data_IF_759207213508
#
_entry.id   IF_759207213508
#
_cell.length_a   1.000
_cell.length_b   1.000
_cell.length_c   1.000
_cell.angle_alpha   90.00
_cell.angle_beta   90.00
_cell.angle_gamma   90.00
#
_symmetry.space_group_name_H-M   'P 1'
#
loop_
_entity.id
_entity.type
_entity.pdbx_description
1 polymer ?
#
# COMPACT_ATOMS: atom_id res chain seq x y z
N UNK A 1 -42.27 -60.97 5.12
CA UNK A 1 -41.37 -62.15 4.20
C UNK A 1 -40.66 -61.18 3.56
N UNK A 2 -39.41 -61.15 3.50
CA UNK A 2 -38.25 -61.01 2.15
C UNK A 2 -38.31 -59.54 1.64
N UNK A 3 -37.28 -58.73 2.01
CA UNK A 3 -35.88 -58.85 2.37
C UNK A 3 -35.02 -57.58 2.12
N UNK A 4 -34.32 -57.32 2.85
CA UNK A 4 -33.24 -56.68 2.90
C UNK A 4 -32.40 -55.86 1.63
N UNK A 5 -31.90 -54.34 2.44
CA UNK A 5 -30.01 -54.12 2.40
C UNK A 5 -30.21 -54.12 0.52
N UNK A 6 -29.89 -52.62 0.42
CA UNK A 6 -28.51 -52.03 -0.02
C UNK A 6 -27.98 -51.07 -0.25
N UNK A 7 -26.82 -50.77 0.42
CA UNK A 7 -26.24 -49.13 0.56
C UNK A 7 -25.07 -48.98 -0.35
N UNK A 8 -25.10 -48.24 -2.01
CA UNK A 8 -23.93 -48.03 -2.63
C UNK A 8 -23.86 -46.57 -2.90
N UNK A 9 -23.36 -45.99 -2.57
CA UNK A 9 -22.29 -45.14 -2.25
C UNK A 9 -21.67 -45.59 -3.08
N UNK A 10 -21.33 -44.19 -4.50
CA UNK A 10 -20.66 -43.93 -5.17
C UNK A 10 -20.58 -42.35 -5.93
N UNK A 11 -19.69 -41.06 -6.36
CA UNK A 11 -18.45 -40.96 -6.30
C UNK A 11 -17.99 -39.81 -6.46
N UNK A 12 -17.25 -39.33 -5.83
CA UNK A 12 -16.56 -37.72 -5.43
C UNK A 12 -15.70 -37.75 -6.83
N UNK A 13 -16.39 -36.63 -7.64
CA UNK A 13 -15.73 -36.31 -9.25
C UNK A 13 -14.78 -35.32 -8.22
N UNK A 14 -13.54 -35.79 -8.47
CA UNK A 14 -12.20 -34.79 -9.16
C UNK A 14 -12.21 -33.88 -9.86
N UNK A 15 -12.35 -32.72 -9.47
CA UNK A 15 -11.70 -31.58 -10.82
C UNK A 15 -10.39 -32.09 -11.28
N UNK A 16 -10.04 -32.51 -12.03
CA UNK A 16 -8.69 -32.47 -12.68
C UNK A 16 -7.89 -31.36 -12.89
N UNK A 17 -6.72 -31.34 -13.19
CA UNK A 17 -5.86 -29.93 -13.06
C UNK A 17 -6.31 -29.83 -14.74
N UNK A 18 -6.31 -28.05 -14.85
CA UNK A 18 -6.16 -27.60 -16.23
C UNK A 18 -4.62 -27.76 -16.69
N UNK A 19 -5.04 -28.07 -18.05
CA UNK A 19 -3.21 -28.29 -18.86
C UNK A 19 -2.91 -27.05 -18.78
N UNK A 20 -1.63 -26.79 -18.39
CA UNK A 20 -0.73 -26.02 -19.01
C UNK A 20 -0.31 -26.32 -20.51
N UNK A 21 -0.34 -25.04 -21.10
CA UNK A 21 -0.29 -25.00 -22.63
C UNK A 21 1.63 -24.24 -22.89
N UNK A 22 2.63 -24.60 -23.45
CA UNK A 22 3.42 -24.48 -23.52
C UNK A 22 3.31 -23.53 -24.99
N UNK A 23 4.25 -21.97 -24.63
CA UNK A 23 4.03 -21.36 -26.21
C UNK A 23 5.53 -21.06 -26.43
N UNK A 24 6.09 -21.68 -27.47
CA UNK A 24 7.78 -21.25 -27.26
C UNK A 24 7.67 -20.94 -28.71
N UNK A 25 8.53 -19.55 -29.18
CA UNK A 25 9.02 -19.22 -30.29
C UNK A 25 8.58 -18.52 -31.69
N UNK A 26 8.60 -17.48 -32.06
CA UNK A 26 9.34 -17.26 -32.90
C UNK A 26 9.17 -15.80 -33.02
N UNK A 27 10.07 -15.10 -33.31
CA UNK A 27 10.58 -13.69 -33.79
C UNK A 27 10.28 -13.56 -35.01
N UNK A 28 9.63 -12.03 -35.61
CA UNK A 28 10.37 -12.00 -36.75
C UNK A 28 11.11 -10.30 -36.82
N UNK A 29 12.66 -10.69 -37.36
CA UNK A 29 13.36 -9.93 -38.55
C UNK A 29 13.55 -8.89 -38.51
N UNK A 30 14.81 -8.32 -38.48
CA UNK A 30 15.21 -6.71 -38.67
C UNK A 30 14.81 -6.38 -40.14
N UNK A 31 14.05 -5.63 -40.53
CA UNK A 31 13.57 -4.64 -41.13
C UNK A 31 14.93 -3.04 -41.01
N UNK A 32 15.84 -3.31 -41.75
CA UNK A 32 17.05 -2.00 -42.63
C UNK A 32 16.53 -1.01 -43.35
N UNK A 33 15.59 -0.18 -42.56
CA UNK A 33 15.68 0.74 -43.52
C UNK A 33 16.58 2.02 -43.64
N UNK A 34 17.71 2.02 -44.34
CA UNK A 34 18.29 3.21 -44.45
C UNK A 34 18.02 4.14 -45.15
N UNK A 35 18.20 5.47 -43.98
CA UNK A 35 17.36 7.15 -44.64
C UNK A 35 19.00 7.54 -44.59
N UNK A 36 20.28 7.41 -45.09
CA UNK A 36 21.63 8.30 -44.83
C UNK A 36 21.12 9.44 -45.65
N UNK A 37 20.21 10.35 -44.94
CA UNK A 37 21.15 11.77 -45.36
C UNK A 37 22.19 12.44 -45.62
N UNK A 38 22.82 12.22 -46.45
CA UNK A 38 24.15 12.87 -46.64
C UNK A 38 23.75 14.43 -46.58
N UNK A 39 24.09 14.97 -46.03
CA UNK A 39 24.70 16.66 -45.46
C UNK A 39 26.04 16.70 -45.60
N UNK A 40 26.43 17.72 -46.43
CA UNK A 40 27.88 17.54 -46.81
C UNK A 40 28.57 18.29 -45.95
N UNK A 41 30.11 17.47 -45.99
CA UNK A 41 30.98 17.61 -45.11
C UNK A 41 31.46 19.57 -45.36
N UNK A 42 31.67 20.27 -44.42
CA UNK A 42 31.87 21.70 -44.34
C UNK A 42 33.35 21.75 -42.93
N UNK A 43 34.24 20.62 -43.32
CA UNK A 43 35.70 20.79 -42.87
C UNK A 43 35.76 22.43 -42.68
N UNK A 44 35.59 23.08 -41.36
CA UNK A 44 36.02 24.33 -40.45
C UNK A 44 36.53 23.60 -38.96
N UNK A 45 37.46 23.46 -38.94
CA UNK A 45 38.76 23.51 -38.12
C UNK A 45 38.53 25.31 -37.59
N UNK A 46 37.30 24.93 -36.66
CA UNK A 46 37.59 26.17 -35.66
C UNK A 46 38.96 26.38 -34.85
N UNK A 47 39.66 26.70 -34.66
CA UNK A 47 40.86 27.17 -34.02
C UNK A 47 40.29 27.57 -32.89
N UNK A 48 39.88 26.52 -31.92
CA UNK A 48 39.66 27.09 -30.59
C UNK A 48 40.94 28.44 -30.66
N UNK A 49 40.81 29.05 -30.03
CA UNK A 49 41.63 30.24 -29.54
C UNK A 49 41.67 30.00 -28.36
N UNK A 50 43.34 29.05 -27.71
CA UNK A 50 43.38 28.71 -26.49
C UNK A 50 43.48 29.63 -25.69
N UNK A 51 42.16 30.09 -24.38
CA UNK A 51 42.55 31.11 -23.57
C UNK A 51 43.49 30.58 -22.82
N UNK A 52 44.56 32.08 -23.04
CA UNK A 52 45.84 31.67 -22.45
C UNK A 52 45.88 30.83 -20.88
N UNK A 53 46.51 29.74 -21.06
CA UNK A 53 46.78 28.84 -19.72
C UNK A 53 47.57 30.03 -18.75
N UNK A 54 45.96 30.45 -17.88
CA UNK A 54 47.05 31.68 -16.56
C UNK A 54 47.60 30.56 -15.93
N UNK A 55 49.00 31.09 -15.59
CA UNK A 55 50.11 30.62 -15.10
C UNK A 55 49.83 30.28 -14.25
N UNK A 56 49.00 29.21 -13.58
CA UNK A 56 48.78 28.92 -12.26
C UNK A 56 50.53 28.63 -11.24
N UNK A 57 50.29 30.22 -10.48
CA UNK A 57 51.95 30.19 -9.50
C UNK A 57 51.96 28.63 -8.95
N UNK A 58 53.37 28.26 -9.54
CA UNK A 58 53.51 26.78 -8.77
C UNK A 58 53.51 27.29 -6.94
N UNK A 59 52.98 27.60 -6.65
CA UNK A 59 53.06 28.15 -5.07
C UNK A 59 54.10 26.80 -4.32
N UNK A 60 55.12 26.67 -4.11
CA UNK A 60 56.08 25.99 -3.37
C UNK A 60 55.61 24.19 -3.72
N UNK A 61 56.20 23.72 -4.75
CA UNK A 61 56.79 22.03 -4.85
C UNK A 61 57.69 21.77 -3.62
N UNK A 62 57.11 20.99 -3.01
CA UNK A 62 58.26 20.21 -2.47
C UNK A 62 59.43 19.69 -3.34
N UNK A 63 60.49 19.49 -2.64
CA UNK A 63 62.03 19.08 -3.31
C UNK A 63 61.64 18.00 -3.63
N UNK A 64 60.69 16.73 -3.18
CA UNK A 64 61.05 15.41 -3.49
C UNK A 64 59.42 15.46 -4.94
N UNK A 65 58.61 16.40 -5.12
CA UNK A 65 57.82 15.92 -6.16
C UNK A 65 56.39 15.74 -5.87
N UNK A 66 56.26 15.48 -4.58
CA UNK A 66 55.26 14.82 -3.74
C UNK A 66 54.63 15.31 -2.75
N UNK A 67 53.33 15.88 -3.20
CA UNK A 67 52.39 16.61 -2.58
C UNK A 67 51.78 15.70 -1.36
N UNK A 68 52.17 15.69 0.44
CA UNK A 68 51.69 14.86 1.29
C UNK A 68 49.63 15.18 1.63
N UNK A 69 49.33 16.20 0.98
CA UNK A 69 48.00 16.92 1.13
C UNK A 69 48.04 16.85 -0.43
N UNK A 70 46.44 16.44 -0.48
CA UNK A 70 45.78 16.89 -1.68
C UNK A 70 45.12 18.72 -1.68
N UNK A 71 45.68 19.16 -2.40
CA UNK A 71 44.99 20.59 -2.45
C UNK A 71 43.55 20.24 -2.66
N UNK A 72 42.71 20.89 -1.99
CA UNK A 72 41.22 21.21 -1.95
C UNK A 72 40.73 22.26 -2.72
N UNK A 73 40.78 21.69 -4.58
CA UNK A 73 40.47 22.95 -5.22
C UNK A 73 39.57 23.66 -4.68
N UNK A 74 38.64 24.01 -4.33
CA UNK A 74 37.64 24.87 -3.51
C UNK A 74 36.94 24.98 -2.25
N UNK A 75 37.15 26.30 -1.59
CA UNK A 75 36.68 26.60 -0.54
C UNK A 75 35.23 26.23 -0.75
N UNK A 76 35.10 25.26 0.45
CA UNK A 76 33.65 25.05 1.11
C UNK A 76 32.75 25.95 0.76
N UNK A 77 32.99 27.08 1.77
CA UNK A 77 31.94 28.34 1.59
C UNK A 77 31.75 28.91 0.38
N UNK A 78 32.49 28.86 -0.94
CA UNK A 78 32.35 28.87 -2.50
C UNK A 78 30.69 28.28 -2.72
N UNK A 79 30.98 26.79 -2.09
CA UNK A 79 29.72 25.83 -2.72
C UNK A 79 28.57 26.52 -1.98
N UNK A 80 28.72 26.43 -0.65
CA UNK A 80 27.71 26.89 0.44
C UNK A 80 27.09 28.16 -0.32
N UNK A 81 27.78 29.21 -0.75
CA UNK A 81 27.65 30.75 -1.67
C UNK A 81 26.61 30.33 -2.48
N UNK A 82 27.15 29.40 -3.45
CA UNK A 82 26.25 29.38 -4.82
C UNK A 82 24.74 28.38 -4.87
N UNK A 83 24.51 27.77 -3.46
CA UNK A 83 23.46 27.03 -3.36
C UNK A 83 22.62 27.96 -2.16
N UNK A 84 23.23 28.38 -1.27
CA UNK A 84 22.51 29.51 -0.30
C UNK A 84 22.38 30.60 -1.35
N UNK A 85 22.53 31.16 -2.40
CA UNK A 85 22.30 32.54 -3.18
C UNK A 85 21.30 31.53 -4.30
N UNK A 86 21.08 30.24 -5.09
CA UNK A 86 20.23 29.78 -5.35
C UNK A 86 19.14 30.09 -4.37
N UNK A 87 18.82 28.97 -3.28
CA UNK A 87 17.85 29.27 -2.47
C UNK A 87 17.13 30.22 -1.79
N UNK A 88 18.33 31.68 -2.11
CA UNK A 88 17.44 33.03 -1.50
C UNK A 88 17.05 33.91 -2.99
N UNK A 89 17.72 33.24 -4.16
CA UNK A 89 17.35 33.90 -5.20
C UNK A 89 16.20 33.24 -5.78
N UNK A 90 15.88 31.85 -5.37
CA UNK A 90 14.25 31.03 -5.70
C UNK A 90 13.60 31.49 -5.83
N UNK A 91 13.51 32.88 -4.68
CA UNK A 91 11.84 33.84 -4.74
C UNK A 91 12.31 35.05 -5.96
N UNK A 92 13.01 35.45 -6.46
CA UNK A 92 13.74 36.51 -7.39
C UNK A 92 13.59 35.82 -8.96
N UNK A 93 14.09 34.80 -8.79
CA UNK A 93 14.94 34.04 -10.55
C UNK A 93 13.22 33.09 -11.21
N UNK A 94 12.01 33.24 -10.13
CA UNK A 94 10.67 32.91 -10.73
C UNK A 94 9.73 32.98 -11.29
N UNK A 95 9.29 33.48 -12.60
CA UNK A 95 8.00 34.46 -13.04
C UNK A 95 7.27 33.91 -12.44
N UNK A 96 5.94 35.04 -11.96
CA UNK A 96 4.86 34.39 -11.31
C UNK A 96 4.09 33.55 -11.78
N UNK A 97 4.30 33.44 -13.38
CA UNK A 97 3.27 32.13 -13.74
C UNK A 97 3.93 31.18 -13.65
N UNK A 98 5.19 30.48 -13.77
CA UNK A 98 5.65 29.44 -12.91
C UNK A 98 5.89 29.10 -11.46
N UNK A 99 4.99 30.30 -10.88
CA UNK A 99 4.75 30.26 -9.44
C UNK A 99 2.97 29.54 -9.53
N UNK A 100 2.41 30.08 -10.31
CA UNK A 100 1.28 30.01 -10.14
C UNK A 100 0.98 28.70 -11.17
N UNK A 101 1.98 28.04 -12.17
CA UNK A 101 1.83 26.71 -12.44
C UNK A 101 1.99 25.57 -11.70
N UNK A 102 3.76 26.23 -10.81
CA UNK A 102 3.83 24.94 -9.74
C UNK A 102 2.43 24.82 -8.71
N UNK A 103 2.14 26.09 -8.28
CA UNK A 103 0.63 25.74 -7.56
C UNK A 103 -0.74 24.96 -8.20
N UNK A 104 -1.10 25.30 -8.87
CA UNK A 104 -1.61 24.65 -10.20
C UNK A 104 -1.33 22.90 -9.87
N UNK A 105 -0.23 22.62 -10.73
CA UNK A 105 0.42 21.34 -10.29
C UNK A 105 0.14 20.73 -8.94
N UNK A 106 0.17 21.61 -8.02
CA UNK A 106 0.23 20.65 -6.73
C UNK A 106 -1.39 20.61 -5.99
N UNK A 107 -1.76 21.70 -6.52
CA UNK A 107 -2.94 21.38 -6.45
C UNK A 107 -4.16 20.15 -7.18
N UNK A 108 -3.66 19.57 -8.43
CA UNK A 108 -3.70 18.82 -8.87
C UNK A 108 -3.57 17.54 -8.09
N UNK A 109 -1.90 17.41 -8.40
CA UNK A 109 -1.75 16.36 -7.25
C UNK A 109 -2.59 15.96 -5.65
N UNK A 110 -2.64 17.36 -5.12
CA UNK A 110 -3.44 16.64 -3.91
C UNK A 110 -5.14 16.32 -4.15
N UNK A 111 -5.51 16.84 -5.22
CA UNK A 111 -6.98 16.00 -5.59
C UNK A 111 -7.09 14.80 -5.72
N UNK A 112 -6.07 14.20 -6.54
CA UNK A 112 -5.94 13.12 -7.12
C UNK A 112 -5.47 12.08 -5.87
N UNK A 113 -4.95 12.53 -4.94
CA UNK A 113 -4.23 12.22 -4.20
C UNK A 113 -5.63 11.95 -3.14
N UNK A 114 -6.33 13.03 -2.62
CA UNK A 114 -7.08 12.83 -1.75
C UNK A 114 -8.33 11.70 -2.28
N UNK A 115 -8.82 11.96 -4.14
CA UNK A 115 -9.99 11.21 -4.27
C UNK A 115 -9.03 9.03 -4.23
N UNK A 116 -8.41 8.67 -4.16
CA UNK A 116 -7.08 7.80 -3.86
C UNK A 116 -7.56 7.60 -2.20
N UNK A 117 -7.00 8.15 -1.42
CA UNK A 117 -7.51 8.15 -0.63
C UNK A 117 -9.20 7.50 -0.08
N UNK A 118 -9.89 8.55 -0.69
CA UNK A 118 -10.91 8.68 0.19
C UNK A 118 -11.94 7.14 -0.73
N UNK A 119 -11.34 6.84 -1.86
CA UNK A 119 -11.51 5.53 -2.37
C UNK A 119 -11.21 4.39 -1.97
N UNK A 120 -9.71 4.46 -0.63
CA UNK A 120 -9.36 3.23 -0.04
C UNK A 120 -10.02 2.91 1.13
N UNK A 121 -10.43 4.61 1.63
CA UNK A 121 -11.73 4.62 2.56
C UNK A 121 -12.93 3.72 2.73
N UNK A 122 -13.57 4.16 1.80
CA UNK A 122 -15.09 3.83 1.11
C UNK A 122 -15.17 2.54 1.05
N UNK A 123 -14.34 1.63 0.57
CA UNK A 123 -13.69 0.25 0.38
C UNK A 123 -13.62 -0.39 2.01
N UNK A 124 -12.76 0.24 2.87
CA UNK A 124 -12.78 -0.59 4.23
C UNK A 124 -13.87 -0.10 4.82
N UNK A 125 -14.58 0.84 4.94
CA UNK A 125 -15.97 1.20 5.49
C UNK A 125 -16.95 0.03 4.85
N UNK A 126 -17.29 -0.29 3.63
CA UNK A 126 -18.17 -1.04 3.06
C UNK A 126 -17.66 -2.56 3.32
N UNK A 127 -16.75 -3.06 3.42
CA UNK A 127 -15.79 -3.83 4.12
C UNK A 127 -16.37 -4.54 5.75
N UNK A 128 -16.15 -2.82 6.51
CA UNK A 128 -16.26 -3.06 7.99
C UNK A 128 -18.42 -3.18 8.23
N UNK A 129 -18.92 -2.36 7.14
CA UNK A 129 -20.24 -2.62 7.07
C UNK A 129 -20.86 -3.98 7.14
N UNK A 130 -20.39 -4.66 5.46
CA UNK A 130 -20.52 -6.15 5.82
C UNK A 130 -20.42 -7.08 6.88
N UNK A 131 -18.75 -6.52 7.60
CA UNK A 131 -18.47 -6.90 8.67
C UNK A 131 -19.31 -7.37 9.93
N UNK A 132 -19.90 -6.13 10.17
CA UNK A 132 -20.38 -5.90 11.00
C UNK A 132 -22.31 -6.60 10.95
N UNK A 133 -22.82 -6.79 9.61
CA UNK A 133 -23.89 -7.23 9.42
C UNK A 133 -23.69 -8.36 9.79
N UNK A 134 -22.84 -9.01 9.24
CA UNK A 134 -22.51 -10.80 9.18
C UNK A 134 -22.24 -11.20 10.42
N UNK A 135 -21.34 -10.17 11.16
CA UNK A 135 -21.37 -10.64 12.70
C UNK A 135 -23.20 -10.47 13.58
N UNK A 136 -23.74 -9.51 13.40
CA UNK A 136 -25.00 -9.44 13.75
C UNK A 136 -26.12 -10.21 13.65
N UNK A 137 -25.74 -10.56 12.33
CA UNK A 137 -26.57 -11.92 11.88
C UNK A 137 -26.00 -13.31 12.37
N UNK A 138 -24.68 -13.36 12.97
CA UNK A 138 -24.48 -14.58 13.27
C UNK A 138 -25.24 -14.52 14.89
N UNK A 139 -24.82 -13.51 15.22
CA UNK A 139 -25.43 -13.30 16.61
C UNK A 139 -26.95 -13.74 17.10
N UNK A 140 -27.77 -13.17 16.01
CA UNK A 140 -28.99 -13.39 16.09
C UNK A 140 -29.20 -14.73 15.57
N UNK A 141 -28.21 -15.51 14.62
CA UNK A 141 -28.13 -17.00 14.23
C UNK A 141 -28.06 -17.55 15.70
N UNK A 142 -26.97 -17.57 15.85
CA UNK A 142 -27.06 -17.68 17.82
C UNK A 142 -27.92 -17.64 18.58
N UNK A 143 -28.58 -17.08 18.65
CA UNK A 143 -29.72 -16.99 19.62
C UNK A 143 -31.10 -17.76 19.44
N UNK A 144 -31.33 -17.03 18.01
CA UNK A 144 -32.15 -18.16 17.52
C UNK A 144 -32.20 -20.06 17.12
N UNK A 145 -30.65 -20.05 16.95
CA UNK A 145 -30.60 -21.72 17.21
C UNK A 145 -30.32 -22.25 18.49
N UNK A 146 -30.18 -20.92 19.43
CA UNK A 146 -29.98 -21.83 20.89
C UNK A 146 -31.04 -22.49 21.15
N UNK A 147 -31.74 -23.96 21.32
CA UNK A 147 -32.66 -24.67 21.68
C UNK A 147 -31.88 -24.67 23.22
N UNK A 148 -32.97 -23.46 24.18
CA UNK A 148 -32.56 -24.39 26.04
C UNK A 148 -33.95 -24.35 26.45
N UNK A 149 -33.43 -25.37 27.80
CA UNK A 149 -34.71 -25.94 28.64
C UNK A 149 -35.04 -24.46 29.26
N UNK A 150 -36.36 -24.37 29.76
CA UNK A 150 -36.76 -23.64 30.52
C UNK A 150 -36.77 -24.39 31.76
N UNK A 151 -36.42 -23.24 32.92
CA UNK A 151 -36.35 -24.12 34.30
C UNK A 151 -37.61 -23.01 34.85
N UNK A 152 -38.80 -23.55 35.22
CA UNK A 152 -39.52 -22.91 35.35
C UNK A 152 -39.97 -23.12 37.26
N UNK A 153 -39.47 -24.53 38.03
CA UNK A 153 -39.80 -24.80 39.37
C UNK A 153 -38.50 -24.37 40.13
N UNK A 154 -38.70 -23.42 41.45
CA UNK A 154 -37.72 -23.09 41.95
C UNK A 154 -37.34 -24.16 42.88
N UNK A 155 -37.53 -25.35 43.27
CA UNK A 155 -36.80 -26.60 43.33
C UNK A 155 -35.86 -26.99 43.01
N UNK A 156 -35.86 -26.62 41.38
CA UNK A 156 -35.04 -27.54 40.69
C UNK A 156 -33.54 -26.68 41.10
N UNK A 157 -33.54 -24.82 40.47
CA UNK A 157 -32.73 -24.26 41.14
C UNK A 157 -31.53 -24.76 42.32
N UNK A 158 -32.77 -25.00 43.56
CA UNK A 158 -32.31 -25.15 44.44
C UNK A 158 -30.97 -26.33 44.88
N UNK A 159 -31.59 -27.33 44.27
CA UNK A 159 -31.30 -28.94 44.37
C UNK A 159 -30.31 -29.41 43.16
N UNK A 160 -30.15 -28.05 42.18
CA UNK A 160 -28.73 -28.51 41.30
C UNK A 160 -27.46 -27.94 42.25
N UNK A 161 -26.14 -28.60 41.20
CA UNK A 161 -25.00 -28.64 41.95
C UNK A 161 -24.81 -26.97 41.23
N UNK A 162 -23.51 -26.33 42.50
CA UNK A 162 -22.50 -25.20 41.89
C UNK A 162 -22.30 -25.15 40.36
N UNK A 163 -22.08 -25.93 40.12
CA UNK A 163 -21.63 -26.03 38.49
C UNK A 163 -22.64 -25.67 37.38
N UNK A 164 -23.57 -26.48 37.56
CA UNK A 164 -24.73 -26.31 36.71
C UNK A 164 -25.34 -24.62 36.75
N UNK A 165 -25.51 -24.39 38.01
CA UNK A 165 -25.76 -22.92 38.32
C UNK A 165 -25.22 -21.92 37.27
N UNK A 166 -23.65 -22.18 37.46
CA UNK A 166 -23.46 -21.29 36.03
C UNK A 166 -23.13 -21.01 35.45
N UNK A 167 -23.72 -21.98 34.35
CA UNK A 167 -24.31 -22.22 33.24
C UNK A 167 -25.85 -21.88 32.51
N UNK A 168 -26.24 -21.67 33.84
CA UNK A 168 -28.06 -20.75 33.67
C UNK A 168 -27.44 -19.60 33.34
N UNK A 169 -28.43 -18.70 31.97
CA UNK A 169 -28.46 -17.51 31.92
C UNK A 169 -30.11 -17.25 31.74
N UNK A 170 -30.32 -15.79 31.76
CA UNK A 170 -31.35 -15.19 31.77
C UNK A 170 -31.44 -14.41 30.73
N UNK A 171 -33.06 -14.48 29.84
CA UNK A 171 -33.19 -13.66 28.81
C UNK A 171 -33.74 -12.41 29.54
N UNK A 172 -32.70 -11.30 29.28
CA UNK A 172 -33.14 -9.79 29.45
C UNK A 172 -33.12 -9.17 27.98
N UNK A 173 -33.93 -8.02 28.12
CA UNK A 173 -34.16 -7.02 26.56
C UNK A 173 -33.75 -6.22 26.84
N UNK A 174 -32.66 -5.32 26.62
CA UNK A 174 -31.59 -4.40 26.66
C UNK A 174 -32.30 -3.45 26.71
N UNK A 175 -32.28 -2.57 27.58
CA UNK A 175 -33.38 -1.37 27.42
C UNK A 175 -32.60 0.24 26.04
N UNK A 176 -31.31 -0.48 25.89
CA UNK A 176 -30.87 0.73 24.82
C UNK A 176 -31.19 0.00 22.88
N UNK A 177 -30.52 -0.75 23.00
CA UNK A 177 -30.94 -1.61 21.91
C UNK A 177 -32.47 -2.47 21.15
N UNK A 178 -33.38 -2.48 22.26
CA UNK A 178 -34.50 -3.30 22.41
C UNK A 178 -33.99 -5.14 22.20
N UNK A 179 -33.03 -5.78 21.73
CA UNK A 179 -32.40 -7.08 22.19
C UNK A 179 -32.60 -7.94 23.18
N UNK A 180 -33.17 -9.18 22.91
CA UNK A 180 -33.15 -10.15 24.06
C UNK A 180 -31.42 -10.54 24.11
N UNK A 181 -30.99 -10.33 25.25
CA UNK A 181 -29.76 -11.18 25.17
C UNK A 181 -29.50 -12.02 26.20
N UNK A 182 -28.95 -13.28 26.18
CA UNK A 182 -28.91 -14.05 27.00
C UNK A 182 -27.46 -13.81 28.26
N UNK A 183 -28.16 -13.41 29.38
CA UNK A 183 -26.88 -13.00 30.23
C UNK A 183 -26.90 -13.70 31.90
N UNK A 184 -25.51 -13.68 32.21
CA UNK A 184 -25.74 -14.59 33.46
C UNK A 184 -26.85 -14.11 34.49
N UNK A 185 -27.50 -14.50 35.25
CA UNK A 185 -28.24 -14.24 36.58
C UNK A 185 -27.47 -13.38 37.52
N UNK A 186 -26.35 -13.34 37.59
CA UNK A 186 -25.54 -12.78 38.93
C UNK A 186 -25.54 -11.09 38.13
N UNK A 187 -25.19 -11.04 37.11
CA UNK A 187 -25.11 -9.17 36.44
C UNK A 187 -26.38 -8.71 37.14
N UNK A 188 -25.62 -7.23 37.16
CA UNK A 188 -26.39 -6.28 38.47
C UNK A 188 -26.60 -5.49 37.51
#
# INVERSE_FOLDING_TARGET
EISEMARKSTKRKQRGGSPATPVTVEGPVESTDQDTAVVQAGDQVVVAEAKPAEKKLEIGRSVSGRFWKRRDQKRTSTLVRIEENKLQNIGRSQSWDEKQNKRRKKAEIKEIENALKERTLQKREEQNKVRQERLARKQENALKATTLQTISKTHKLKTMNKKQLRQIKKTIVNRQTGKVELVSPWRK
#
